data_IF_574167579174
#
_entry.id   IF_574167579174
#
_cell.length_a   1.000
_cell.length_b   1.000
_cell.length_c   1.000
_cell.angle_alpha   90.00
_cell.angle_beta   90.00
_cell.angle_gamma   90.00
#
_symmetry.space_group_name_H-M   'P 1'
#
loop_
_entity.id
_entity.type
_entity.pdbx_description
1 polymer ?
#
# COMPACT_ATOMS: atom_id res chain seq x y z
N UNK A 1 55.30 -39.09 -27.54
CA UNK A 1 55.38 -38.51 -26.48
C UNK A 1 56.64 -38.48 -25.52
N UNK A 2 56.96 -37.08 -25.49
CA UNK A 2 58.34 -37.17 -24.25
C UNK A 2 57.75 -37.63 -22.87
N UNK A 3 58.53 -37.65 -21.99
CA UNK A 3 58.14 -37.73 -20.45
C UNK A 3 57.75 -36.36 -20.10
N UNK A 4 58.13 -35.46 -20.07
CA UNK A 4 57.63 -33.85 -19.88
C UNK A 4 56.43 -33.69 -20.78
N UNK A 5 56.02 -34.00 -21.74
CA UNK A 5 54.59 -33.98 -22.69
C UNK A 5 53.39 -34.69 -21.61
N UNK A 6 53.57 -35.91 -21.03
CA UNK A 6 53.11 -36.70 -20.65
C UNK A 6 53.00 -36.28 -18.92
N UNK A 7 53.80 -35.64 -18.60
CA UNK A 7 53.51 -34.88 -17.02
C UNK A 7 52.73 -33.72 -17.17
N UNK A 8 52.97 -32.88 -18.58
CA UNK A 8 52.58 -31.86 -18.06
C UNK A 8 50.50 -32.51 -18.91
N UNK A 9 50.34 -32.67 -19.55
CA UNK A 9 49.37 -33.22 -20.20
C UNK A 9 48.30 -34.08 -18.34
N UNK A 10 49.04 -34.59 -18.15
CA UNK A 10 48.59 -35.14 -16.57
C UNK A 10 47.92 -34.16 -15.61
N UNK A 11 49.00 -33.11 -15.28
CA UNK A 11 48.44 -31.69 -14.67
C UNK A 11 47.57 -31.17 -14.91
N UNK A 12 47.43 -30.79 -16.29
CA UNK A 12 46.43 -30.24 -17.37
C UNK A 12 45.15 -31.09 -16.65
N UNK A 13 45.12 -32.44 -16.95
CA UNK A 13 43.92 -33.64 -16.70
C UNK A 13 43.46 -33.08 -15.27
N UNK A 14 44.48 -33.15 -14.28
CA UNK A 14 43.95 -33.18 -12.55
C UNK A 14 43.48 -31.89 -12.18
N UNK A 15 44.26 -30.60 -12.99
CA UNK A 15 43.61 -29.29 -12.93
C UNK A 15 42.10 -29.04 -13.23
N UNK A 16 41.86 -29.62 -14.51
CA UNK A 16 40.51 -29.71 -15.16
C UNK A 16 39.59 -30.78 -14.03
N UNK A 17 40.14 -31.95 -13.82
CA UNK A 17 39.46 -32.59 -12.64
C UNK A 17 38.76 -31.59 -11.64
N UNK A 18 40.08 -31.00 -10.88
CA UNK A 18 40.02 -30.09 -9.75
C UNK A 18 38.48 -29.14 -9.44
N UNK A 19 38.93 -28.66 -10.93
CA UNK A 19 38.43 -27.59 -11.39
C UNK A 19 36.96 -27.37 -11.33
N UNK A 20 36.37 -29.08 -11.76
CA UNK A 20 35.26 -29.31 -12.49
C UNK A 20 34.49 -29.92 -10.86
N UNK A 21 35.07 -30.03 -9.71
CA UNK A 21 35.15 -31.01 -8.39
C UNK A 21 34.52 -29.53 -7.99
N UNK A 22 35.57 -28.65 -7.96
CA UNK A 22 35.21 -27.30 -7.25
C UNK A 22 33.83 -26.34 -7.71
N UNK A 23 33.34 -26.57 -8.82
CA UNK A 23 32.43 -26.04 -9.24
C UNK A 23 31.29 -26.64 -8.91
N UNK A 24 31.27 -28.14 -8.72
CA UNK A 24 29.96 -28.86 -8.77
C UNK A 24 29.73 -28.53 -6.70
N UNK A 25 30.81 -28.26 -6.32
CA UNK A 25 31.38 -28.09 -4.89
C UNK A 25 30.30 -26.23 -4.55
N UNK A 26 30.83 -25.60 -5.35
CA UNK A 26 30.47 -24.15 -5.40
C UNK A 26 28.72 -24.02 -5.63
N UNK A 27 28.26 -25.01 -6.33
CA UNK A 27 26.98 -24.89 -6.87
C UNK A 27 25.89 -25.46 -5.89
N UNK A 28 26.72 -26.46 -4.76
CA UNK A 28 25.51 -27.21 -4.36
C UNK A 28 25.61 -26.65 -2.66
N UNK A 29 26.83 -25.71 -2.23
CA UNK A 29 26.98 -24.62 -1.01
C UNK A 29 25.91 -23.79 -1.71
N UNK A 30 26.10 -23.17 -2.90
CA UNK A 30 24.88 -22.11 -3.11
C UNK A 30 23.44 -22.61 -3.32
N UNK A 31 23.53 -23.72 -3.70
CA UNK A 31 21.72 -24.48 -3.79
C UNK A 31 21.47 -24.57 -2.26
N UNK A 32 22.17 -24.86 -1.45
CA UNK A 32 22.05 -25.17 0.42
C UNK A 32 21.66 -23.38 0.79
N UNK A 33 22.30 -22.73 0.29
CA UNK A 33 22.28 -21.07 0.67
C UNK A 33 20.60 -20.35 0.17
N UNK A 34 20.17 -21.69 -0.67
CA UNK A 34 19.01 -20.73 -1.39
C UNK A 34 17.89 -21.96 -0.66
N UNK A 35 18.24 -22.85 -0.64
CA UNK A 35 17.08 -23.56 0.19
C UNK A 35 16.97 -23.17 1.30
N UNK A 36 18.44 -22.93 2.63
CA UNK A 36 17.84 -22.30 3.26
C UNK A 36 16.67 -20.56 3.78
N UNK A 37 17.64 -19.72 2.09
CA UNK A 37 16.92 -19.08 2.29
C UNK A 37 15.38 -18.96 1.71
N UNK A 38 14.76 -19.95 0.97
CA UNK A 38 13.54 -19.99 0.53
C UNK A 38 13.02 -20.38 1.77
N UNK A 39 13.17 -21.42 3.16
CA UNK A 39 12.90 -21.67 4.24
C UNK A 39 12.75 -20.75 4.78
N UNK A 40 13.53 -19.91 4.92
CA UNK A 40 12.87 -18.63 5.58
C UNK A 40 11.95 -17.38 5.08
N UNK A 41 11.97 -17.60 4.27
CA UNK A 41 11.33 -16.90 3.30
C UNK A 41 9.17 -17.23 3.08
N UNK A 42 9.47 -18.83 3.42
CA UNK A 42 8.16 -19.27 3.56
C UNK A 42 7.64 -19.34 5.06
N UNK A 43 8.45 -19.30 5.84
CA UNK A 43 8.33 -18.93 7.43
C UNK A 43 7.92 -17.55 7.29
N UNK A 44 8.48 -16.57 6.92
CA UNK A 44 7.90 -14.80 7.23
C UNK A 44 6.87 -14.95 6.65
N UNK A 45 6.66 -15.54 5.06
CA UNK A 45 5.07 -15.50 4.28
C UNK A 45 3.55 -16.11 5.52
N UNK A 46 4.27 -17.19 5.95
CA UNK A 46 3.10 -17.94 6.86
C UNK A 46 3.00 -17.31 7.75
N UNK A 47 3.83 -16.35 8.28
CA UNK A 47 3.98 -15.85 9.94
C UNK A 47 2.89 -14.49 9.30
N UNK A 48 3.26 -14.14 8.24
CA UNK A 48 2.46 -12.41 7.74
C UNK A 48 0.85 -12.89 7.85
N UNK A 49 0.96 -14.54 6.78
CA UNK A 49 -0.43 -14.80 7.01
C UNK A 49 -1.49 -15.31 8.29
N UNK A 50 -0.60 -15.64 8.75
CA UNK A 50 -1.28 -15.51 10.81
C UNK A 50 -1.21 -14.45 11.01
N UNK A 51 -0.68 -13.03 10.63
CA UNK A 51 -1.16 -11.97 11.79
C UNK A 51 -2.55 -11.93 11.57
N UNK A 52 -2.92 -11.74 12.81
CA UNK A 52 -4.72 -10.92 12.79
C UNK A 52 -4.33 -9.80 11.92
N UNK A 53 -3.52 -9.02 12.44
CA UNK A 53 -3.37 -7.40 11.87
C UNK A 53 -3.25 -7.15 10.22
N UNK A 54 -2.29 -8.23 9.54
CA UNK A 54 -2.27 -8.25 8.61
C UNK A 54 -3.74 -8.88 7.65
N UNK A 55 -3.93 -9.87 8.52
CA UNK A 55 -5.78 -10.39 7.88
C UNK A 55 -6.50 -9.09 7.73
N UNK A 56 -6.65 -8.40 8.90
CA UNK A 56 -7.50 -6.81 9.16
C UNK A 56 -7.04 -5.50 8.07
N UNK A 57 -5.92 -5.99 7.37
CA UNK A 57 -5.18 -5.32 6.47
C UNK A 57 -5.60 -5.41 4.92
N UNK A 58 -5.29 -6.60 5.04
CA UNK A 58 -5.82 -7.93 3.77
C UNK A 58 -7.28 -7.23 3.24
N UNK A 59 -8.23 -7.13 4.46
CA UNK A 59 -9.95 -7.37 3.93
C UNK A 59 -10.55 -5.67 3.54
N UNK A 60 -9.39 -4.47 4.02
CA UNK A 60 -9.41 -3.20 3.28
C UNK A 60 -8.25 -2.75 2.61
N UNK A 61 -8.04 -3.83 2.23
CA UNK A 61 -6.41 -3.95 0.86
C UNK A 61 -7.65 -3.81 -0.54
N UNK A 62 -6.49 -2.90 -1.69
CA UNK A 62 -6.86 -3.37 -2.97
C UNK A 62 -7.09 -4.23 -3.88
N UNK A 63 -7.66 -4.72 -4.03
CA UNK A 63 -8.12 -6.18 -4.60
C UNK A 63 -6.87 -6.70 -5.28
N UNK A 64 -5.62 -5.75 -6.19
CA UNK A 64 -4.16 -6.56 -6.23
C UNK A 64 -3.15 -7.01 -5.21
N UNK A 65 -3.47 -6.49 -4.01
CA UNK A 65 -2.59 -6.91 -2.79
C UNK A 65 -3.12 -8.21 -2.23
N UNK A 66 -4.04 -8.60 -2.38
CA UNK A 66 -4.72 -9.97 -2.10
C UNK A 66 -4.41 -10.99 -2.79
N UNK A 67 -4.46 -11.05 -4.35
CA UNK A 67 -4.18 -11.41 -5.42
C UNK A 67 -2.71 -11.85 -5.57
N UNK A 68 -1.73 -11.14 -5.14
CA UNK A 68 -0.41 -10.85 -4.69
C UNK A 68 -0.06 -11.83 -4.29
N UNK A 69 -0.56 -12.18 -2.82
CA UNK A 69 -0.32 -13.37 -1.75
C UNK A 69 -0.72 -15.08 -2.52
N UNK A 70 -1.12 -15.09 -2.82
CA UNK A 70 -1.39 -16.43 -3.74
C UNK A 70 -0.49 -17.08 -4.58
N UNK A 71 -0.40 -15.61 -5.17
CA UNK A 71 0.89 -15.71 -6.18
C UNK A 71 1.72 -16.31 -5.52
N UNK A 72 2.81 -15.25 -4.60
CA UNK A 72 4.21 -15.67 -3.70
C UNK A 72 4.15 -17.20 -3.65
N UNK A 73 2.83 -18.06 -2.76
CA UNK A 73 3.27 -19.31 -2.40
C UNK A 73 3.48 -19.87 -3.31
N UNK A 74 3.02 -19.57 -5.12
CA UNK A 74 3.37 -20.44 -6.16
C UNK A 74 4.26 -20.13 -6.55
N UNK A 75 5.00 -18.96 -6.52
CA UNK A 75 6.45 -18.16 -6.71
C UNK A 75 7.42 -19.10 -5.84
N UNK A 76 7.70 -19.35 -4.82
CA UNK A 76 8.09 -20.03 -3.90
C UNK A 76 8.16 -21.63 -4.44
N UNK A 77 6.94 -22.24 -4.87
CA UNK A 77 6.99 -23.48 -5.45
C UNK A 77 7.62 -23.85 -6.59
N UNK A 78 7.87 -22.74 -7.09
CA UNK A 78 8.73 -22.26 -8.65
C UNK A 78 10.16 -22.21 -8.29
N UNK A 79 10.33 -21.82 -7.11
CA UNK A 79 11.93 -21.47 -6.63
C UNK A 79 12.03 -23.23 -6.40
N UNK A 80 11.52 -23.84 -5.46
CA UNK A 80 11.97 -25.24 -5.03
C UNK A 80 12.14 -25.84 -6.17
N UNK A 81 11.42 -25.79 -7.36
CA UNK A 81 11.96 -26.57 -8.43
C UNK A 81 13.20 -26.50 -9.48
N UNK A 82 12.82 -24.96 -9.44
CA UNK A 82 14.85 -24.18 -9.97
C UNK A 82 15.31 -25.03 -9.39
N UNK A 83 16.19 -24.40 -8.16
CA UNK A 83 17.17 -24.91 -7.01
C UNK A 83 16.96 -26.49 -7.09
N UNK A 84 15.93 -27.51 -7.40
CA UNK A 84 16.37 -28.85 -7.66
C UNK A 84 16.63 -29.33 -9.40
N UNK A 85 16.17 -28.38 -10.08
CA UNK A 85 16.64 -28.33 -11.81
C UNK A 85 18.05 -27.89 -11.74
N UNK A 86 19.18 -27.42 -10.90
CA UNK A 86 20.17 -26.60 -10.81
C UNK A 86 20.12 -24.94 -11.60
N UNK A 87 18.77 -24.31 -11.61
CA UNK A 87 18.04 -23.40 -12.21
C UNK A 87 18.71 -22.41 -10.82
N UNK A 88 19.81 -22.00 -10.34
CA UNK A 88 20.40 -21.49 -9.24
C UNK A 88 20.16 -19.99 -9.39
N UNK A 89 20.37 -19.24 -10.53
CA UNK A 89 20.20 -17.78 -10.80
C UNK A 89 18.79 -17.50 -10.79
N UNK A 90 17.94 -17.84 -11.49
CA UNK A 90 16.62 -18.12 -11.65
C UNK A 90 15.44 -18.11 -10.01
N UNK A 91 16.17 -19.22 -9.77
CA UNK A 91 15.80 -18.95 -8.48
C UNK A 91 15.49 -18.39 -7.20
N UNK A 92 17.34 -17.74 -7.57
CA UNK A 92 17.86 -16.63 -6.39
C UNK A 92 17.18 -14.89 -7.29
N UNK A 93 16.51 -14.77 -8.25
CA UNK A 93 15.75 -13.55 -8.39
C UNK A 93 14.42 -13.46 -8.16
N UNK A 94 13.84 -14.96 -8.49
CA UNK A 94 12.26 -14.98 -7.94
C UNK A 94 12.08 -14.78 -6.50
N UNK A 95 12.83 -15.27 -5.30
CA UNK A 95 13.46 -15.32 -4.16
C UNK A 95 13.35 -13.32 -3.86
N UNK A 96 14.34 -13.06 -4.45
CA UNK A 96 14.39 -11.87 -4.48
C UNK A 96 13.32 -10.90 -4.28
N UNK A 97 12.44 -11.09 -5.59
CA UNK A 97 11.14 -10.38 -5.93
C UNK A 97 10.70 -11.07 -4.68
N UNK A 98 9.99 -12.05 -4.36
CA UNK A 98 8.94 -12.21 -3.74
C UNK A 98 9.68 -12.12 -2.13
N UNK A 99 10.24 -11.89 -1.85
CA UNK A 99 11.23 -11.25 -0.66
C UNK A 99 10.68 -9.53 -0.47
N UNK A 100 11.18 -8.82 -1.69
CA UNK A 100 10.83 -7.31 -1.97
C UNK A 100 9.44 -6.84 -1.36
N UNK A 101 8.16 -8.02 -1.76
CA UNK A 101 7.14 -7.49 -1.66
C UNK A 101 6.50 -8.25 -0.71
N UNK A 102 6.98 -8.88 0.10
CA UNK A 102 6.76 -9.00 1.30
C UNK A 102 7.18 -8.40 2.55
N UNK A 103 8.63 -7.11 1.86
CA UNK A 103 9.23 -5.95 2.41
C UNK A 103 7.98 -4.84 2.76
N UNK A 104 7.41 -5.06 1.57
CA UNK A 104 6.66 -4.24 0.74
C UNK A 104 5.19 -3.89 1.40
N UNK A 105 4.70 -5.01 1.85
CA UNK A 105 3.49 -5.70 2.64
C UNK A 105 4.05 -5.33 3.73
N UNK A 106 4.92 -5.42 4.62
CA UNK A 106 5.58 -5.23 5.89
C UNK A 106 5.27 -4.01 6.32
N UNK A 107 6.22 -2.99 5.50
CA UNK A 107 5.94 -1.76 5.49
C UNK A 107 4.36 -0.81 5.56
N UNK A 108 3.85 -1.12 4.23
CA UNK A 108 2.11 -0.98 4.16
C UNK A 108 1.66 -1.19 5.35
N UNK A 109 1.74 -2.22 6.12
CA UNK A 109 1.19 -3.09 7.22
C UNK A 109 1.49 -2.00 8.79
N UNK A 110 2.78 -1.95 8.46
CA UNK A 110 3.06 -0.74 9.68
C UNK A 110 2.92 0.80 9.46
N UNK A 111 2.73 0.96 8.38
CA UNK A 111 1.90 2.09 8.26
C UNK A 111 0.20 2.43 8.15
N UNK A 112 -0.54 1.48 7.81
CA UNK A 112 -1.72 0.78 8.15
C UNK A 112 -1.77 1.44 9.83
N UNK A 113 -0.81 0.43 10.65
CA UNK A 113 -1.16 0.47 11.92
C UNK A 113 -0.50 1.70 12.75
N UNK A 114 0.38 2.74 12.14
CA UNK A 114 0.75 3.92 12.47
C UNK A 114 -0.78 4.71 12.16
N UNK A 115 -1.49 4.96 10.87
CA UNK A 115 -2.82 5.15 10.61
C UNK A 115 -3.64 5.02 11.30
N UNK A 116 -4.14 3.79 11.93
CA UNK A 116 -4.84 3.25 12.81
C UNK A 116 -4.83 3.56 14.22
N UNK A 117 -3.04 3.63 14.52
CA UNK A 117 -3.18 4.06 15.97
C UNK A 117 -3.56 5.75 16.16
N UNK A 118 -3.20 6.02 15.03
CA UNK A 118 -3.49 8.05 14.66
C UNK A 118 -5.26 7.76 14.69
N UNK A 119 -5.57 7.16 14.17
CA UNK A 119 -7.68 7.14 14.30
C UNK A 119 -8.26 6.69 15.32
N UNK A 120 -7.34 6.16 15.90
CA UNK A 120 -7.80 5.30 17.62
C UNK A 120 -7.25 6.44 18.69
N UNK A 121 -5.95 7.21 18.41
CA UNK A 121 -5.67 8.41 19.37
C UNK A 121 -6.53 9.33 18.88
N UNK A 122 -7.41 9.40 17.98
CA UNK A 122 -8.16 10.72 17.17
C UNK A 122 -9.75 10.14 18.00
N UNK A 123 -9.99 8.51 18.28
CA UNK A 123 -10.86 8.37 18.83
C UNK A 123 -10.65 8.21 20.02
N UNK A 124 -9.47 8.82 20.96
CA UNK A 124 -9.26 9.43 22.54
C UNK A 124 -9.35 10.77 22.49
N UNK A 125 -9.57 10.96 21.56
CA UNK A 125 -9.85 12.74 21.57
C UNK A 125 -11.62 12.75 21.85
N UNK A 126 -12.16 12.63 22.95
CA UNK A 126 -13.78 13.19 23.01
C UNK A 126 -14.98 12.48 22.33
N UNK A 127 -15.41 11.59 23.10
CA UNK A 127 -16.60 11.30 23.01
C UNK A 127 -17.35 12.70 24.04
N UNK A 128 -17.14 13.87 23.53
CA UNK A 128 -17.73 15.40 23.93
C UNK A 128 -16.57 16.35 23.03
N UNK A 129 -17.85 16.30 21.76
CA UNK A 129 -17.66 17.72 21.08
C UNK A 129 -17.28 17.49 19.62
N UNK A 130 -17.57 17.13 18.87
CA UNK A 130 -16.85 17.78 17.44
C UNK A 130 -16.31 18.59 17.21
N UNK A 131 -15.10 19.14 16.83
CA UNK A 131 -14.38 20.30 16.99
C UNK A 131 -15.86 21.33 16.41
N UNK A 132 -15.70 22.30 16.99
CA UNK A 132 -17.12 23.16 16.78
C UNK A 132 -16.99 24.02 15.39
N UNK A 133 -15.55 23.94 14.15
CA UNK A 133 -15.28 24.23 13.75
C UNK A 133 -15.04 23.38 12.27
N UNK A 134 -15.89 23.02 11.42
CA UNK A 134 -15.46 21.75 10.37
C UNK A 134 -14.37 22.30 9.48
N UNK A 135 -13.27 22.61 9.15
CA UNK A 135 -12.55 22.75 8.53
C UNK A 135 -12.68 22.71 7.02
N UNK A 136 -13.44 21.91 6.50
CA UNK A 136 -14.46 21.51 5.41
C UNK A 136 -15.37 22.56 5.16
N UNK A 137 -16.11 22.51 5.86
CA UNK A 137 -17.49 23.97 5.57
C UNK A 137 -16.81 25.38 5.55
N UNK A 138 -15.71 25.30 6.39
CA UNK A 138 -15.11 26.79 6.25
C UNK A 138 -14.37 26.49 4.41
N UNK A 139 -13.79 25.80 4.17
CA UNK A 139 -13.35 26.03 2.64
C UNK A 139 -14.48 26.19 1.70
N UNK A 140 -15.02 25.00 1.65
CA UNK A 140 -16.35 25.53 1.24
C UNK A 140 -17.03 27.13 1.27
N UNK A 141 -17.24 27.90 2.38
CA UNK A 141 -17.56 28.94 2.68
C UNK A 141 -16.78 30.08 2.10
N UNK A 142 -15.19 29.83 1.76
CA UNK A 142 -14.36 31.11 1.43
C UNK A 142 -14.64 30.46 0.19
N UNK A 143 -15.09 29.60 -1.07
CA UNK A 143 -15.14 29.31 -2.00
C UNK A 143 -16.34 29.94 -2.42
N UNK A 144 -17.44 30.16 -1.99
CA UNK A 144 -19.03 30.18 -2.01
C UNK A 144 -18.83 32.02 -1.70
N UNK A 145 -17.74 32.57 -1.09
CA UNK A 145 -17.83 33.83 -0.73
C UNK A 145 -17.06 34.73 -1.54
N UNK A 146 -17.75 35.04 -2.66
CA UNK A 146 -17.50 36.17 -3.59
C UNK A 146 -17.93 37.98 -3.28
N UNK A 147 -17.38 38.59 -3.27
CA UNK A 147 -17.45 39.83 -2.88
C UNK A 147 -19.04 39.82 -3.62
N UNK A 148 -20.14 40.99 -2.48
CA UNK A 148 -21.59 41.14 -3.35
C UNK A 148 -21.93 40.43 -3.38
N UNK A 149 -22.13 39.21 -2.84
CA UNK A 149 -23.16 37.72 -3.22
C UNK A 149 -23.87 37.98 -1.85
N UNK A 150 -25.45 37.70 -1.90
CA UNK A 150 -26.18 36.92 -0.53
C UNK A 150 -25.88 35.49 -0.21
N UNK A 151 -26.22 34.89 0.71
CA UNK A 151 -25.90 33.82 1.53
C UNK A 151 -26.94 32.73 0.86
N UNK A 152 -28.06 33.22 0.00
CA UNK A 152 -28.82 32.05 -0.51
C UNK A 152 -28.41 32.43 -1.94
N UNK A 153 -27.87 33.04 -2.86
CA UNK A 153 -27.13 33.07 -3.95
C UNK A 153 -25.85 32.06 -3.92
N UNK A 154 -25.34 32.43 -2.78
CA UNK A 154 -24.17 31.39 -2.41
C UNK A 154 -24.37 29.84 -2.14
N UNK A 155 -25.73 29.56 -1.55
CA UNK A 155 -26.20 28.12 -1.33
C UNK A 155 -26.73 27.55 -3.08
N UNK A 156 -27.61 28.47 -3.60
CA UNK A 156 -28.29 27.77 -4.51
C UNK A 156 -27.59 27.29 -5.95
N UNK A 157 -25.20 28.22 -5.92
CA UNK A 157 -24.61 27.74 -6.34
C UNK A 157 -24.52 26.75 -6.32
N UNK A 158 -24.26 25.84 -5.30
CA UNK A 158 -24.03 24.62 -4.73
C UNK A 158 -24.36 23.40 -6.00
N UNK A 159 -23.53 22.60 -6.54
CA UNK A 159 -24.14 21.88 -7.70
C UNK A 159 -24.90 20.52 -7.07
N UNK A 160 -26.30 20.30 -7.24
CA UNK A 160 -26.91 19.31 -6.92
C UNK A 160 -26.31 17.92 -6.81
N UNK A 161 -27.08 17.05 -6.20
CA UNK A 161 -26.32 15.54 -6.58
C UNK A 161 -26.21 15.14 -7.74
N UNK A 162 -26.92 15.25 -8.05
CA UNK A 162 -26.93 14.74 -9.74
C UNK A 162 -26.35 15.79 -10.89
N UNK A 163 -25.59 16.73 -10.21
CA UNK A 163 -24.32 17.60 -11.08
C UNK A 163 -23.23 17.32 -10.66
N UNK A 164 -22.24 18.17 -11.50
CA UNK A 164 -20.83 17.93 -11.25
C UNK A 164 -20.59 18.83 -9.69
N UNK A 165 -19.64 18.16 -8.87
CA UNK A 165 -19.42 18.21 -7.32
C UNK A 165 -18.65 19.41 -7.44
N UNK A 166 -18.71 20.21 -6.45
CA UNK A 166 -17.55 21.27 -6.57
C UNK A 166 -16.40 20.66 -5.38
N UNK A 167 -15.03 20.96 -6.55
CA UNK A 167 -13.81 19.96 -5.74
C UNK A 167 -13.03 21.71 -5.17
N UNK A 168 -12.09 21.03 -3.91
CA UNK A 168 -11.83 22.26 -3.04
C UNK A 168 -11.01 21.38 -2.07
N UNK A 169 -9.84 22.01 -2.61
CA UNK A 169 -8.49 21.40 -1.44
C UNK A 169 -8.49 21.68 -0.24
N UNK A 170 -8.78 21.00 1.14
CA UNK A 170 -8.55 21.49 2.78
C UNK A 170 -7.16 20.83 3.06
N UNK A 171 -6.82 21.56 4.19
CA UNK A 171 -5.53 21.16 4.97
C UNK A 171 -5.59 19.68 4.86
N UNK A 172 -5.20 19.02 3.95
CA UNK A 172 -4.28 17.67 3.69
C UNK A 172 -5.62 16.64 3.40
N UNK A 173 -6.57 17.37 2.45
CA UNK A 173 -7.20 16.79 1.66
C UNK A 173 -8.00 17.17 0.59
N UNK A 174 -8.09 16.44 -0.69
CA UNK A 174 -9.21 17.12 -2.04
C UNK A 174 -10.61 16.79 -1.46
N UNK A 175 -11.63 17.67 -1.05
CA UNK A 175 -12.82 17.35 -1.09
C UNK A 175 -13.50 17.61 -2.18
N UNK A 176 -14.90 16.64 -2.52
CA UNK A 176 -16.15 16.77 -2.78
C UNK A 176 -16.92 17.23 -2.50
N UNK A 177 -18.05 17.83 -2.98
CA UNK A 177 -19.05 18.83 -1.96
C UNK A 177 -19.91 19.06 -3.13
N UNK A 178 -21.79 18.46 -2.83
CA UNK A 178 -22.83 19.09 -3.36
C UNK A 178 -23.79 18.95 -2.63
N UNK A 179 -25.32 19.46 -2.79
CA UNK A 179 -26.47 19.64 -2.03
C UNK A 179 -27.37 18.50 -2.16
N UNK A 180 -27.65 17.71 -1.36
CA UNK A 180 -28.79 17.18 -1.25
C UNK A 180 -30.00 17.16 -0.77
N UNK A 181 -30.72 18.48 -0.98
CA UNK A 181 -31.85 18.91 -0.87
C UNK A 181 -31.66 19.97 0.35
N UNK A 182 -31.74 19.91 1.59
CA UNK A 182 -31.24 20.82 2.09
C UNK A 182 -29.95 20.59 3.25
N UNK A 183 -29.76 19.81 2.55
CA UNK A 183 -28.35 18.96 3.35
C UNK A 183 -27.03 19.19 2.29
N UNK A 184 -25.73 19.89 3.24
CA UNK A 184 -24.39 19.66 2.24
C UNK A 184 -23.96 18.61 2.98
N UNK A 185 -23.58 17.84 1.70
CA UNK A 185 -22.58 16.96 1.54
C UNK A 185 -21.51 16.67 1.16
N UNK A 186 -20.61 16.16 1.63
CA UNK A 186 -19.17 16.03 1.47
C UNK A 186 -18.20 14.81 1.56
N UNK A 187 -17.81 14.47 0.13
CA UNK A 187 -16.59 12.71 0.17
C UNK A 187 -15.09 13.38 0.54
N UNK A 188 -14.34 12.81 0.54
CA UNK A 188 -13.25 12.95 0.56
C UNK A 188 -12.48 12.28 -0.69
N UNK A 189 -11.77 12.63 -1.47
CA UNK A 189 -11.25 12.00 -2.86
C UNK A 189 -10.56 10.83 -2.58
N UNK A 190 -10.99 10.01 -3.12
CA UNK A 190 -10.49 8.35 -2.92
C UNK A 190 -11.41 7.23 -2.34
N UNK A 191 -12.78 8.03 -1.75
CA UNK A 191 -13.41 7.02 -0.57
C UNK A 191 -14.80 7.06 -2.07
N UNK A 192 -14.78 5.79 -2.59
CA UNK A 192 -15.60 5.42 -3.86
C UNK A 192 -17.47 5.62 -3.12
N UNK A 193 -17.84 7.11 -3.42
CA UNK A 193 -19.37 7.68 -3.08
C UNK A 193 -20.02 7.15 -1.92
N UNK A 194 -19.52 7.53 -0.93
CA UNK A 194 -20.05 7.25 0.63
C UNK A 194 -19.48 8.48 1.46
N UNK A 195 -20.58 9.12 1.19
CA UNK A 195 -20.44 10.77 2.19
C UNK A 195 -19.84 10.23 3.04
N UNK A 196 -18.77 11.11 3.34
CA UNK A 196 -17.91 10.90 4.95
C UNK A 196 -18.40 11.86 5.81
N UNK A 197 -19.12 13.05 5.32
CA UNK A 197 -19.66 14.50 6.49
C UNK A 197 -20.71 14.91 5.77
N UNK A 198 -21.32 15.28 6.34
CA UNK A 198 -22.67 16.27 5.82
C UNK A 198 -23.14 17.42 7.08
N UNK A 199 -23.81 18.17 6.22
CA UNK A 199 -24.65 19.34 6.89
C UNK A 199 -25.88 20.21 6.93
N UNK A 200 -26.86 20.88 7.37
CA UNK A 200 -27.67 21.31 7.15
C UNK A 200 -27.82 23.18 6.46
N UNK A 201 -28.52 22.92 5.71
CA UNK A 201 -27.84 24.51 5.25
C UNK A 201 -28.63 25.67 6.38
N UNK A 202 -29.04 25.45 7.49
CA UNK A 202 -29.32 26.54 8.69
C UNK A 202 -28.23 26.69 9.08
N UNK A 203 -27.70 25.54 9.93
CA UNK A 203 -26.85 25.32 10.09
C UNK A 203 -25.46 26.12 9.51
N UNK A 204 -24.87 25.59 8.47
CA UNK A 204 -24.29 26.06 7.59
C UNK A 204 -24.02 27.63 7.59
N UNK A 205 -25.68 28.34 7.01
CA UNK A 205 -25.85 29.97 7.00
C UNK A 205 -25.27 30.50 8.11
N UNK A 206 -26.09 29.90 9.22
CA UNK A 206 -25.72 30.34 10.03
C UNK A 206 -24.62 30.36 11.08
N UNK A 207 -23.30 29.57 10.53
CA UNK A 207 -22.12 29.16 11.76
C UNK A 207 -21.44 30.20 10.24
N UNK A 208 -21.06 29.77 9.12
CA UNK A 208 -19.95 30.11 8.36
C UNK A 208 -20.18 31.23 7.30
N UNK A 209 -21.75 31.47 7.11
CA UNK A 209 -21.84 32.42 6.29
C UNK A 209 -22.30 34.18 6.94
N UNK A 210 -21.34 34.24 7.90
CA UNK A 210 -21.59 35.36 8.94
C UNK A 210 -21.45 36.88 8.08
N UNK A 211 -22.47 37.48 8.12
CA UNK A 211 -22.79 39.02 7.26
C UNK A 211 -20.57 39.77 8.13
N UNK A 212 -19.73 39.99 7.71
CA UNK A 212 -19.65 41.03 7.78
C UNK A 212 -20.26 42.22 7.93
N UNK A 213 -20.73 42.48 8.86
CA UNK A 213 -21.01 43.93 9.59
C UNK A 213 -20.25 45.06 8.81
#
# INVERSE_FOLDING_TARGET
MSIDQFKAELRAHRLKEFEETWAEYEAEDWAQQLRLRLAATRRKLAGLASDPAFQQFLAVAPSGMTHDHQLFTRFLDEAEQWIAGGNLRDAESRLDGVEEVIRRKRDALALWNKAKVLAGQTQRVGAGRASKRRSWADAVAKELMLPGRTKDDCWNRLPDHEQRCLETECDGADLRFWRDGDTLMCIESGNDGVASRCMKKSTFKKRYMRRGQ
#
